data_IF_781754631842
#
_entry.id   IF_781754631842
#
_cell.length_a   1.000
_cell.length_b   1.000
_cell.length_c   1.000
_cell.angle_alpha   90.00
_cell.angle_beta   90.00
_cell.angle_gamma   90.00
#
_symmetry.space_group_name_H-M   'P 1'
#
loop_
_entity.id
_entity.type
_entity.pdbx_description
1 polymer ?
#
# COMPACT_ATOMS: atom_id res chain seq x y z
N UNK A 1 -4.96 10.93 17.70
CA UNK A 1 -4.91 9.69 17.07
C UNK A 1 -4.40 9.39 15.41
N UNK A 2 -5.37 10.11 15.02
CA UNK A 2 -5.30 9.46 13.10
C UNK A 2 -3.93 10.05 12.50
N UNK A 3 -3.31 11.29 13.44
CA UNK A 3 -1.91 11.92 12.84
C UNK A 3 -1.19 10.72 12.96
N UNK A 4 -1.25 10.00 13.70
CA UNK A 4 -0.40 8.51 14.25
C UNK A 4 -0.39 7.70 12.47
N UNK A 5 -1.69 7.45 12.41
CA UNK A 5 -1.97 6.65 11.35
C UNK A 5 -1.45 6.96 9.57
N UNK A 6 -1.09 8.21 9.43
CA UNK A 6 -1.11 8.85 8.30
C UNK A 6 0.49 8.35 8.29
N UNK A 7 0.80 7.69 9.52
CA UNK A 7 2.64 7.59 8.79
C UNK A 7 2.72 6.02 8.04
N UNK A 8 1.62 5.62 8.12
CA UNK A 8 1.32 3.98 7.33
C UNK A 8 1.05 4.02 6.13
N UNK A 9 1.83 3.48 5.09
CA UNK A 9 1.39 3.43 3.87
C UNK A 9 0.17 2.76 3.11
N UNK A 10 -0.23 1.66 3.87
CA UNK A 10 -1.33 0.73 3.94
C UNK A 10 -2.22 0.90 5.20
N UNK A 11 -3.47 0.77 5.07
CA UNK A 11 -4.41 0.21 6.06
C UNK A 11 -4.97 -1.14 5.85
N UNK A 12 -4.34 -2.44 6.13
CA UNK A 12 -4.75 -3.72 5.83
C UNK A 12 -5.80 -3.88 6.92
N UNK A 13 -6.90 -4.64 6.02
CA UNK A 13 -8.10 -5.46 7.08
C UNK A 13 -7.50 -6.75 6.92
N UNK A 14 -7.44 -7.53 7.77
CA UNK A 14 -7.27 -9.30 8.06
C UNK A 14 -8.51 -8.95 8.92
N UNK A 15 -9.33 -10.08 7.86
CA UNK A 15 -10.21 -10.66 8.67
C UNK A 15 -9.62 -12.40 9.47
N UNK A 16 -11.06 -12.99 9.94
CA UNK A 16 -10.54 -14.09 10.21
C UNK A 16 -10.31 -15.23 9.46
N UNK A 17 -9.92 -16.55 9.44
CA UNK A 17 -9.98 -17.69 8.21
C UNK A 17 -11.06 -18.16 8.39
N UNK A 18 -11.87 -18.34 7.42
CA UNK A 18 -12.53 -19.39 7.37
C UNK A 18 -12.30 -21.13 8.12
N UNK A 19 -13.29 -21.70 8.60
CA UNK A 19 -13.20 -23.16 8.96
C UNK A 19 -12.21 -24.01 8.41
N UNK A 20 -12.03 -24.00 7.36
CA UNK A 20 -11.10 -24.46 6.29
C UNK A 20 -9.67 -24.47 6.25
N UNK A 21 -9.60 -23.03 6.23
CA UNK A 21 -8.34 -22.11 6.68
C UNK A 21 -7.75 -22.51 7.85
N UNK A 22 -8.75 -22.18 8.64
CA UNK A 22 -8.19 -22.33 10.22
C UNK A 22 -7.74 -23.85 10.27
N UNK A 23 -8.69 -24.75 10.35
CA UNK A 23 -8.18 -25.90 10.43
C UNK A 23 -6.83 -26.90 9.83
N UNK A 24 -6.43 -25.67 8.61
CA UNK A 24 -5.26 -26.42 8.56
C UNK A 24 -3.81 -25.24 8.63
N UNK A 25 -4.21 -24.54 9.35
CA UNK A 25 -3.14 -23.55 10.58
C UNK A 25 -2.93 -24.17 11.28
N UNK A 26 -4.07 -24.73 12.01
CA UNK A 26 -4.11 -25.78 13.52
C UNK A 26 -3.04 -27.01 12.87
N UNK A 27 -3.85 -27.76 11.99
CA UNK A 27 -3.16 -29.18 11.52
C UNK A 27 -1.41 -28.45 11.41
N UNK A 28 -1.12 -27.45 10.51
CA UNK A 28 0.40 -27.08 10.01
C UNK A 28 0.65 -26.81 11.65
N UNK A 29 0.15 -25.99 12.39
CA UNK A 29 1.01 -25.64 13.77
C UNK A 29 1.31 -26.95 15.10
N UNK A 30 0.52 -28.08 14.52
CA UNK A 30 0.30 -29.18 15.60
C UNK A 30 2.05 -30.23 15.36
N UNK A 31 2.01 -29.75 14.06
CA UNK A 31 3.21 -30.82 13.48
C UNK A 31 4.63 -29.75 14.17
N UNK A 32 5.17 -30.70 14.73
CA UNK A 32 6.99 -30.34 15.32
C UNK A 32 7.64 -30.18 14.36
N UNK A 33 7.71 -30.08 13.27
CA UNK A 33 8.30 -30.10 12.01
C UNK A 33 8.52 -28.48 11.68
N UNK A 34 9.68 -28.11 11.42
CA UNK A 34 10.23 -26.64 11.38
C UNK A 34 10.33 -26.67 9.75
N UNK A 35 9.73 -25.63 8.90
CA UNK A 35 10.01 -25.93 7.73
C UNK A 35 11.36 -25.21 7.46
N UNK A 36 12.12 -25.85 6.31
CA UNK A 36 13.31 -25.51 6.16
C UNK A 36 13.24 -24.61 5.18
N UNK A 37 13.45 -23.22 5.50
CA UNK A 37 14.03 -21.71 4.84
C UNK A 37 14.59 -21.93 3.60
N UNK A 38 14.43 -21.44 2.27
CA UNK A 38 15.54 -20.97 1.41
C UNK A 38 15.46 -19.83 1.30
N UNK A 39 16.70 -19.07 1.52
CA UNK A 39 16.90 -17.97 1.55
C UNK A 39 17.10 -17.75 -0.42
N UNK A 40 16.09 -17.16 -0.53
CA UNK A 40 16.23 -16.35 -2.31
C UNK A 40 16.16 -15.22 -2.25
N UNK A 41 16.79 -14.10 -1.55
CA UNK A 41 16.94 -12.54 -1.45
C UNK A 41 17.98 -12.63 -0.29
N UNK A 42 18.96 -12.01 -0.55
CA UNK A 42 20.03 -11.16 0.36
C UNK A 42 19.44 -9.48 0.80
N UNK A 43 19.87 -9.28 2.05
CA UNK A 43 19.38 -7.57 2.69
C UNK A 43 20.05 -6.79 1.53
N UNK A 44 21.64 -7.08 0.87
CA UNK A 44 22.08 -6.19 -0.35
C UNK A 44 21.19 -6.40 -1.48
N UNK A 45 20.26 -7.27 -1.65
CA UNK A 45 19.77 -7.34 -2.86
C UNK A 45 18.16 -6.43 -2.86
N UNK A 46 17.58 -6.86 -1.54
CA UNK A 46 16.69 -5.31 -1.04
C UNK A 46 16.78 -4.17 -1.10
N UNK A 47 17.71 -3.83 -0.40
CA UNK A 47 18.56 -2.77 -0.87
C UNK A 47 18.47 -2.06 -2.05
N UNK A 48 19.35 -3.05 -2.92
CA UNK A 48 19.35 -2.27 -4.89
C UNK A 48 18.08 -2.40 -5.03
N UNK A 49 17.48 -3.26 -4.99
CA UNK A 49 16.23 -3.53 -5.83
C UNK A 49 14.71 -1.65 -5.11
N UNK A 50 15.12 -1.61 -3.54
CA UNK A 50 14.16 -0.57 -3.42
C UNK A 50 15.03 0.94 -4.04
N UNK A 51 16.07 0.72 -4.17
CA UNK A 51 17.00 2.07 -5.42
C UNK A 51 16.40 2.27 -6.64
N UNK A 52 16.46 1.11 -7.41
CA UNK A 52 15.87 1.02 -8.38
C UNK A 52 14.04 1.27 -8.63
N UNK A 53 13.68 0.87 -7.90
CA UNK A 53 12.36 1.04 -7.89
C UNK A 53 12.27 2.30 -7.87
N UNK A 54 13.06 3.31 -7.11
CA UNK A 54 13.04 4.83 -6.84
C UNK A 54 13.14 5.52 -8.42
N UNK A 55 14.00 4.80 -8.85
CA UNK A 55 14.42 5.39 -10.15
C UNK A 55 13.73 5.36 -10.81
N UNK A 56 12.54 4.82 -10.80
CA UNK A 56 11.15 4.77 -12.26
C UNK A 56 10.86 6.38 -12.01
N UNK A 57 11.21 6.55 -13.49
CA UNK A 57 10.14 8.01 -13.66
C UNK A 57 8.49 7.97 -13.48
N UNK A 58 7.94 9.22 -13.32
CA UNK A 58 6.27 9.21 -13.18
C UNK A 58 6.35 10.57 -13.83
N UNK A 59 5.60 9.54 -15.31
CA UNK A 59 5.20 10.74 -16.36
C UNK A 59 4.22 12.26 -15.39
N UNK A 60 4.63 13.28 -16.29
CA UNK A 60 3.56 14.54 -15.62
C UNK A 60 1.82 14.55 -15.50
N UNK A 61 1.04 13.33 -16.20
CA UNK A 61 0.10 12.77 -16.57
C UNK A 61 -0.41 11.94 -15.35
N UNK A 62 0.28 10.85 -14.63
CA UNK A 62 0.18 10.08 -13.10
C UNK A 62 0.72 11.08 -12.23
N UNK A 63 1.71 11.99 -12.01
CA UNK A 63 1.27 13.04 -10.73
C UNK A 63 0.04 14.13 -11.13
N UNK A 64 -0.40 14.45 -12.12
CA UNK A 64 -1.15 15.45 -12.37
C UNK A 64 -2.64 14.44 -11.68
N UNK A 65 -2.84 13.36 -12.22
CA UNK A 65 -4.12 12.40 -12.09
C UNK A 65 -3.76 11.94 -10.80
N UNK A 66 -2.67 11.50 -10.11
CA UNK A 66 -2.80 10.98 -8.55
C UNK A 66 -2.85 12.20 -7.72
N UNK A 67 -3.13 13.46 -8.15
CA UNK A 67 -2.76 15.42 -7.33
C UNK A 67 -4.78 14.92 -6.99
N UNK A 68 -4.90 14.89 -8.50
CA UNK A 68 -6.50 15.18 -8.44
C UNK A 68 -7.23 13.91 -7.74
N UNK A 69 -7.04 12.64 -8.02
CA UNK A 69 -7.51 12.36 -6.90
C UNK A 69 -7.19 12.42 -5.70
N UNK A 70 -6.14 12.62 -4.89
CA UNK A 70 -6.20 13.18 -3.49
C UNK A 70 -7.03 14.25 -2.89
N UNK A 71 -6.30 15.08 -3.97
CA UNK A 71 -8.04 16.39 -3.68
C UNK A 71 -8.98 16.56 -3.55
N UNK A 72 -9.78 15.42 -4.18
CA UNK A 72 -10.88 14.97 -4.85
C UNK A 72 -11.69 14.54 -2.93
N UNK A 73 -10.48 13.89 -2.40
CA UNK A 73 -10.97 13.43 -1.26
C UNK A 73 -11.26 14.12 0.32
N UNK A 74 -10.54 15.56 -0.32
CA UNK A 74 -11.22 16.49 0.46
C UNK A 74 -12.03 17.16 0.68
N UNK A 75 -13.27 17.46 1.58
CA UNK A 75 -14.34 17.86 1.73
C UNK A 75 -14.53 19.92 1.25
N UNK A 76 -12.75 20.03 1.51
CA UNK A 76 -12.77 21.72 1.58
C UNK A 76 -12.48 22.37 -0.09
N UNK A 77 -12.47 21.01 -0.98
CA UNK A 77 -11.70 21.11 -2.50
C UNK A 77 -12.82 21.27 -3.15
N UNK A 78 -12.97 22.57 -4.13
CA UNK A 78 -14.29 22.24 -5.19
C UNK A 78 -14.53 21.37 -6.09
N UNK A 79 -13.79 20.20 -6.20
CA UNK A 79 -13.33 18.96 -7.15
C UNK A 79 -13.94 18.29 -6.51
N UNK A 80 -14.38 18.07 -5.34
CA UNK A 80 -14.82 16.73 -4.23
C UNK A 80 -16.75 16.23 -4.56
N UNK A 81 -16.42 15.39 -4.31
CA UNK A 81 -17.57 15.01 -4.69
C UNK A 81 -19.02 15.26 -3.47
N UNK A 82 -20.19 15.51 -3.84
CA UNK A 82 -20.97 15.74 -2.93
C UNK A 82 -21.10 14.89 -1.70
N UNK A 83 -21.11 13.50 -1.86
CA UNK A 83 -20.76 12.42 -0.72
C UNK A 83 -19.89 12.83 0.07
N UNK A 84 -18.04 13.30 -0.60
CA UNK A 84 -17.09 13.42 0.24
C UNK A 84 -17.31 14.39 0.92
N UNK A 85 -17.92 15.84 0.64
CA UNK A 85 -18.39 16.45 1.44
C UNK A 85 -18.91 16.60 2.41
N UNK A 86 -19.74 15.52 2.49
CA UNK A 86 -21.14 15.29 3.73
C UNK A 86 -20.66 14.31 4.60
N UNK A 87 -20.07 13.40 4.02
CA UNK A 87 -19.29 12.43 5.13
C UNK A 87 -17.79 12.02 5.20
N UNK A 88 -17.16 12.88 5.32
CA UNK A 88 -15.88 13.36 5.09
C UNK A 88 -15.68 14.13 5.82
N UNK A 89 -15.03 14.71 7.14
CA UNK A 89 -14.33 15.46 7.93
C UNK A 89 -12.64 15.66 7.51
N UNK A 90 -12.08 15.04 7.28
CA UNK A 90 -10.75 15.52 6.61
C UNK A 90 -10.35 14.18 5.44
N UNK A 91 -9.99 14.82 4.33
CA UNK A 91 -9.23 14.39 3.23
C UNK A 91 -7.78 13.54 3.33
N UNK A 92 -7.09 13.01 2.56
CA UNK A 92 -6.11 12.71 1.89
C UNK A 92 -5.23 13.57 1.92
N UNK A 93 -4.35 13.62 2.95
CA UNK A 93 -2.67 14.56 2.91
C UNK A 93 -2.02 14.44 1.69
N UNK A 94 -0.87 15.27 1.58
CA UNK A 94 -0.05 15.29 0.80
C UNK A 94 0.87 13.91 0.68
N UNK A 95 1.19 13.09 1.88
CA UNK A 95 2.13 11.85 1.54
C UNK A 95 0.92 10.84 1.13
N UNK A 96 0.04 10.65 1.19
CA UNK A 96 -1.32 9.63 0.14
C UNK A 96 -0.52 10.12 -1.00
N UNK A 97 -0.31 11.10 -1.88
CA UNK A 97 -0.11 11.06 -2.59
C UNK A 97 1.15 10.64 -3.31
N UNK A 98 2.23 10.81 -2.30
CA UNK A 98 3.39 9.87 -1.91
C UNK A 98 3.47 8.66 -2.28
N UNK A 99 2.78 7.81 -1.37
CA UNK A 99 2.54 6.37 -1.58
C UNK A 99 1.89 6.16 -2.64
N UNK A 100 0.94 6.62 -3.11
CA UNK A 100 -0.13 5.81 -4.31
C UNK A 100 1.26 6.25 -5.30
N UNK A 101 2.23 7.28 -5.23
CA UNK A 101 3.23 7.26 -6.06
C UNK A 101 4.08 6.13 -6.14
N UNK A 102 5.19 6.04 -5.17
CA UNK A 102 5.70 4.97 -4.37
C UNK A 102 5.10 3.73 -4.52
N UNK A 103 3.86 3.04 -4.30
CA UNK A 103 3.17 1.91 -4.65
C UNK A 103 2.72 1.33 -6.39
N UNK A 104 2.48 2.35 -6.73
CA UNK A 104 2.27 2.43 -8.55
C UNK A 104 3.79 2.17 -9.35
N UNK A 105 4.85 2.73 -8.66
CA UNK A 105 6.45 2.45 -9.20
C UNK A 105 6.86 0.65 -8.77
N UNK A 106 6.19 0.28 -7.51
CA UNK A 106 6.42 -1.01 -7.13
C UNK A 106 6.10 -2.14 -7.90
N UNK A 107 4.86 -1.43 -8.30
CA UNK A 107 3.90 -2.92 -8.91
C UNK A 107 4.58 -2.59 -10.71
N UNK A 108 4.75 -1.62 -10.69
CA UNK A 108 5.39 -1.30 -11.66
C UNK A 108 6.43 -2.14 -12.44
N UNK A 109 7.72 -1.60 -11.74
CA UNK A 109 8.61 -3.04 -11.36
C UNK A 109 8.72 -4.35 -10.98
N UNK A 110 7.73 -4.25 -10.78
CA UNK A 110 7.07 -6.19 -10.41
C UNK A 110 6.51 -6.56 -11.59
N UNK A 111 6.03 -5.79 -12.64
CA UNK A 111 5.22 -6.19 -14.26
C UNK A 111 6.37 -6.29 -15.09
N UNK A 112 7.62 -5.93 -14.84
CA UNK A 112 9.01 -5.57 -15.41
C UNK A 112 8.55 -4.20 -16.58
N UNK A 113 8.20 -3.38 -16.36
CA UNK A 113 8.02 -1.82 -16.50
C UNK A 113 8.89 -0.76 -15.89
#
# INVERSE_FOLDING_TARGET
PEAQLDRFMFNIKVEYPNLEEEEKILASTSLSEKPEIRKVLSAKSIIYLQRQINMIEVGPMTINYVTRLVRATRPSDGSAPAFVKQMVDWGAGPRAGQYLIAGGKAIAAMSGR
#
